data_IF_855913938207
#
_entry.id   IF_855913938207
#
_cell.length_a   1.000
_cell.length_b   1.000
_cell.length_c   1.000
_cell.angle_alpha   90.00
_cell.angle_beta   90.00
_cell.angle_gamma   90.00
#
_symmetry.space_group_name_H-M   'P 1'
#
loop_
_entity.id
_entity.type
_entity.pdbx_description
1 polymer ?
#
# COMPACT_ATOMS: atom_id res chain seq x y z
N UNK A 1 -15.01 -51.59 45.43
CA UNK A 1 -13.70 -50.90 45.00
C UNK A 1 -14.65 -50.37 43.98
N UNK A 2 -15.05 -49.40 43.90
CA UNK A 2 -15.65 -48.55 42.08
C UNK A 2 -14.95 -47.30 41.72
N UNK A 3 -14.45 -47.92 40.65
CA UNK A 3 -13.39 -46.61 39.60
C UNK A 3 -14.12 -45.80 39.34
N UNK A 4 -14.60 -44.58 39.69
CA UNK A 4 -14.91 -43.12 38.75
C UNK A 4 -13.86 -42.98 37.61
N UNK A 5 -14.37 -43.65 36.49
CA UNK A 5 -13.72 -42.79 35.52
C UNK A 5 -14.16 -41.31 35.12
N UNK A 6 -12.75 -40.49 35.20
CA UNK A 6 -13.60 -38.75 34.92
C UNK A 6 -13.15 -38.66 33.31
N UNK A 7 -13.98 -39.01 32.54
CA UNK A 7 -13.99 -37.91 31.43
C UNK A 7 -14.08 -36.63 31.11
N UNK A 8 -12.60 -35.94 30.75
CA UNK A 8 -12.41 -34.94 30.53
C UNK A 8 -12.55 -34.08 29.45
N UNK A 9 -13.55 -33.65 29.42
CA UNK A 9 -14.21 -33.22 27.80
C UNK A 9 -13.04 -31.70 27.38
N UNK A 10 -12.46 -31.68 26.43
CA UNK A 10 -12.01 -31.05 25.63
C UNK A 10 -12.64 -30.09 25.05
N UNK A 11 -13.12 -28.96 25.48
CA UNK A 11 -13.58 -27.88 24.77
C UNK A 11 -12.62 -26.77 24.17
N UNK A 12 -12.73 -27.38 22.61
CA UNK A 12 -12.33 -26.56 21.41
C UNK A 12 -12.54 -25.20 21.46
N UNK A 13 -11.78 -24.47 21.95
CA UNK A 13 -12.69 -22.54 21.44
C UNK A 13 -12.06 -22.43 20.32
N UNK A 14 -13.08 -22.57 19.24
CA UNK A 14 -13.09 -21.42 17.81
C UNK A 14 -12.53 -20.45 18.49
N UNK A 15 -11.39 -20.14 18.07
CA UNK A 15 -10.79 -18.38 17.64
C UNK A 15 -11.76 -17.79 16.35
N UNK A 16 -12.78 -16.95 16.63
CA UNK A 16 -13.14 -16.34 15.68
C UNK A 16 -12.14 -14.98 15.18
N UNK A 17 -11.50 -15.14 14.37
CA UNK A 17 -10.52 -14.06 13.81
C UNK A 17 -11.74 -13.45 12.68
N UNK A 18 -11.85 -12.35 13.59
CA UNK A 18 -12.43 -11.08 12.49
C UNK A 18 -11.46 -10.77 11.74
N UNK A 19 -11.29 -10.90 10.32
CA UNK A 19 -11.01 -10.01 9.56
C UNK A 19 -11.46 -8.53 9.61
N UNK A 20 -9.99 -7.64 10.13
CA UNK A 20 -10.44 -6.03 10.23
C UNK A 20 -10.99 -5.82 9.08
N UNK A 21 -12.19 -5.25 9.48
CA UNK A 21 -12.76 -4.31 7.93
C UNK A 21 -11.69 -3.51 7.71
N UNK A 22 -11.43 -3.33 6.20
CA UNK A 22 -10.73 -2.22 5.27
C UNK A 22 -11.43 -0.71 5.58
N UNK A 23 -10.32 0.07 6.03
CA UNK A 23 -10.92 1.74 5.47
C UNK A 23 -11.74 1.58 4.48
N UNK A 24 -12.87 2.33 4.31
CA UNK A 24 -13.53 2.05 2.87
C UNK A 24 -13.12 3.56 1.83
N UNK A 25 -12.91 3.41 0.87
CA UNK A 25 -12.97 4.42 0.08
C UNK A 25 -14.22 4.99 -0.85
N UNK A 26 -14.01 6.12 -1.31
CA UNK A 26 -15.37 6.77 -2.11
C UNK A 26 -15.17 6.47 -3.37
N UNK A 27 -16.31 6.21 -3.83
CA UNK A 27 -16.38 6.34 -5.76
C UNK A 27 -15.86 7.37 -5.80
N UNK A 28 -14.86 7.08 -7.18
CA UNK A 28 -14.50 7.92 -8.08
C UNK A 28 -12.81 8.23 -7.25
N UNK A 29 -12.71 7.54 -6.21
CA UNK A 29 -11.31 7.56 -5.58
C UNK A 29 -9.88 7.21 -6.71
N UNK A 30 -9.10 7.72 -7.20
CA UNK A 30 -7.74 7.25 -7.99
C UNK A 30 -6.91 8.28 -8.06
N UNK A 31 -6.01 7.42 -7.45
CA UNK A 31 -4.31 7.43 -7.45
C UNK A 31 -3.66 7.18 -8.58
N UNK A 32 -2.38 8.28 -9.10
CA UNK A 32 -2.13 8.18 -10.13
C UNK A 32 -0.68 8.59 -10.13
N UNK A 33 0.24 8.19 -11.02
CA UNK A 33 1.14 9.25 -11.24
C UNK A 33 1.89 10.39 -12.26
N UNK A 34 1.84 11.39 -11.61
CA UNK A 34 1.79 12.44 -12.41
C UNK A 34 3.01 12.39 -13.60
N UNK A 35 4.49 12.60 -12.74
CA UNK A 35 5.82 12.34 -13.62
C UNK A 35 6.58 11.58 -12.60
N UNK A 36 6.97 10.57 -13.92
CA UNK A 36 7.23 10.37 -15.00
C UNK A 36 5.75 9.92 -15.52
N UNK A 37 6.27 9.72 -17.15
CA UNK A 37 4.79 9.36 -18.06
C UNK A 37 5.47 7.89 -18.12
N UNK A 38 4.20 6.93 -18.51
CA UNK A 38 4.55 5.14 -18.54
C UNK A 38 5.34 5.37 -19.99
N UNK A 39 6.72 4.78 -20.19
CA UNK A 39 6.94 4.28 -21.30
C UNK A 39 8.44 5.53 -21.21
N UNK A 40 8.72 6.82 -20.30
CA UNK A 40 9.74 7.56 -20.09
C UNK A 40 11.39 6.93 -20.04
N UNK A 41 11.64 7.67 -20.98
CA UNK A 41 13.30 7.64 -20.29
C UNK A 41 13.85 8.70 -19.88
N UNK A 42 14.75 8.91 -18.25
CA UNK A 42 14.85 9.32 -17.63
C UNK A 42 16.33 9.20 -17.20
N UNK A 43 17.00 10.18 -16.50
CA UNK A 43 18.14 9.77 -15.57
C UNK A 43 18.41 9.90 -14.30
N UNK A 44 19.27 9.44 -13.72
CA UNK A 44 19.11 9.52 -12.49
C UNK A 44 19.41 10.71 -11.13
N UNK A 45 19.55 11.67 -10.83
CA UNK A 45 18.12 10.96 -9.86
C UNK A 45 16.49 11.26 -10.44
N UNK A 46 15.59 10.59 -10.16
CA UNK A 46 14.36 10.84 -10.64
C UNK A 46 13.58 10.85 -10.02
N UNK A 47 13.07 12.41 -10.12
CA UNK A 47 11.56 13.05 -9.58
C UNK A 47 10.37 12.37 -9.99
N UNK A 48 9.42 11.59 -8.66
CA UNK A 48 8.15 10.94 -8.60
C UNK A 48 7.34 11.69 -8.09
N UNK A 49 6.64 12.25 -9.02
CA UNK A 49 5.16 13.42 -8.25
C UNK A 49 4.02 12.31 -8.64
N UNK A 50 3.31 12.59 -7.10
CA UNK A 50 2.06 11.74 -7.04
C UNK A 50 0.62 12.83 -7.10
N UNK A 51 -0.45 12.19 -7.74
CA UNK A 51 -1.72 12.36 -7.85
C UNK A 51 -2.68 11.58 -7.10
N UNK A 52 -3.55 11.95 -6.68
CA UNK A 52 -4.39 11.50 -5.68
C UNK A 52 -6.16 12.87 -6.38
N UNK A 53 -7.28 11.84 -6.40
CA UNK A 53 -8.03 12.50 -6.89
C UNK A 53 -9.72 11.65 -6.18
N UNK A 54 -10.62 12.30 -5.75
CA UNK A 54 -11.37 12.04 -4.91
C UNK A 54 -11.40 11.89 -3.20
N UNK A 55 -10.23 12.26 -3.12
CA UNK A 55 -9.71 12.01 -1.64
C UNK A 55 -8.57 12.83 -0.85
N UNK A 56 -8.61 12.86 0.07
CA UNK A 56 -7.53 13.79 0.62
C UNK A 56 -6.16 12.95 0.96
N UNK A 57 -5.03 13.74 1.25
CA UNK A 57 -3.80 13.14 2.17
C UNK A 57 -3.79 13.67 3.42
N UNK A 58 -3.61 12.35 4.40
CA UNK A 58 -3.38 12.24 6.17
C UNK A 58 -2.20 11.96 6.25
N UNK A 59 -1.50 12.36 7.39
CA UNK A 59 -0.03 11.62 7.60
C UNK A 59 -0.72 10.06 8.40
N UNK A 60 0.37 9.61 7.88
CA UNK A 60 0.09 8.15 9.05
C UNK A 60 -0.13 8.58 10.53
N UNK A 61 -0.97 7.21 10.91
CA UNK A 61 -1.80 7.29 12.38
C UNK A 61 -3.05 8.36 12.73
N UNK A 62 -2.86 9.68 11.29
CA UNK A 62 -3.79 10.61 11.27
C UNK A 62 -5.39 9.67 10.76
N UNK A 63 -5.97 9.73 11.27
CA UNK A 63 -8.26 8.72 11.05
C UNK A 63 -8.68 9.99 10.74
N UNK A 64 -8.61 10.03 9.27
CA UNK A 64 -9.95 11.00 8.95
C UNK A 64 -10.87 10.16 7.47
N UNK A 65 -11.46 10.65 7.62
CA UNK A 65 -12.50 10.20 6.64
C UNK A 65 -12.67 10.69 5.03
N UNK A 66 -11.79 9.69 4.26
CA UNK A 66 -12.04 10.00 2.82
C UNK A 66 -10.15 10.52 2.54
N UNK A 67 -9.45 9.88 3.47
CA UNK A 67 -7.97 10.38 3.81
C UNK A 67 -7.01 9.35 3.03
N UNK A 68 -5.84 9.44 3.32
CA UNK A 68 -5.04 8.26 3.50
C UNK A 68 -3.12 8.45 2.94
N UNK A 69 -2.40 7.82 2.69
CA UNK A 69 -1.19 8.38 2.44
C UNK A 69 -0.36 7.37 1.22
N UNK A 70 0.53 8.49 0.40
CA UNK A 70 1.19 7.20 -0.76
C UNK A 70 1.58 6.59 0.13
N UNK A 71 1.82 4.88 -0.59
CA UNK A 71 3.08 4.06 -0.67
C UNK A 71 3.84 4.07 -2.60
N UNK A 72 4.43 4.13 -2.79
CA UNK A 72 5.48 4.00 -3.98
C UNK A 72 5.94 2.05 -4.27
N UNK A 73 5.77 1.33 -4.93
CA UNK A 73 6.23 0.29 -5.06
C UNK A 73 6.90 0.20 -6.33
N UNK A 74 8.11 -0.50 -6.23
CA UNK A 74 9.17 0.11 -7.38
C UNK A 74 9.44 -1.53 -7.39
N UNK A 75 9.51 -2.06 -9.09
CA UNK A 75 10.21 -3.04 -9.21
C UNK A 75 9.63 -4.56 -8.14
N UNK A 76 8.02 -4.05 -8.04
CA UNK A 76 7.64 -5.26 -7.55
C UNK A 76 5.84 -5.04 -7.64
N UNK A 77 5.21 -5.78 -7.53
CA UNK A 77 3.51 -6.27 -7.07
C UNK A 77 2.92 -5.40 -6.04
N UNK A 78 1.69 -5.36 -6.45
CA UNK A 78 0.70 -5.09 -5.62
C UNK A 78 0.35 -6.26 -4.94
N UNK A 79 0.25 -6.17 -3.63
CA UNK A 79 0.09 -7.75 -2.58
C UNK A 79 -1.39 -8.32 -2.81
N UNK A 80 -1.47 -9.58 -3.28
CA UNK A 80 -2.28 -10.50 -3.46
C UNK A 80 -3.86 -10.38 -2.37
N UNK A 81 -2.71 -9.90 -0.83
CA UNK A 81 -4.19 -10.07 0.20
C UNK A 81 -3.45 -8.39 0.67
N UNK A 82 -4.87 -7.83 0.64
CA UNK A 82 -5.26 -6.56 0.79
C UNK A 82 -5.47 -5.81 2.45
N UNK A 83 -5.44 -7.17 3.44
CA UNK A 83 -5.93 -6.71 4.64
C UNK A 83 -5.63 -6.25 5.72
N UNK A 84 -3.71 -6.17 5.27
CA UNK A 84 -2.96 -6.16 6.60
C UNK A 84 -2.21 -4.80 5.63
N UNK A 85 -1.54 -4.54 6.59
CA UNK A 85 -0.50 -2.86 6.21
C UNK A 85 0.47 -3.40 4.95
N UNK A 86 0.86 -2.60 4.40
CA UNK A 86 1.86 -2.61 3.02
C UNK A 86 3.09 -2.74 4.15
N UNK A 87 3.76 -3.81 3.63
CA UNK A 87 5.51 -3.84 4.78
C UNK A 87 6.52 -3.10 3.91
N UNK A 88 6.58 -1.87 4.64
CA UNK A 88 7.89 -1.25 4.51
C UNK A 88 9.02 -1.97 3.63
N UNK A 89 9.89 -1.57 2.93
CA UNK A 89 10.96 -1.97 2.06
C UNK A 89 11.23 -1.22 0.90
N UNK A 90 12.71 -1.88 0.67
CA UNK A 90 13.36 -0.71 -0.56
C UNK A 90 12.36 -0.83 -1.77
N UNK A 91 11.58 -1.46 -1.88
CA UNK A 91 10.48 -1.91 -3.00
C UNK A 91 9.46 -1.29 -2.33
N UNK A 92 8.89 -1.19 -1.33
CA UNK A 92 7.40 -0.76 -0.82
C UNK A 92 7.93 1.11 0.16
N UNK A 93 7.60 2.50 -0.42
CA UNK A 93 8.47 3.18 0.49
C UNK A 93 6.98 3.92 0.31
N UNK A 94 7.49 4.13 1.91
CA UNK A 94 5.92 5.22 2.59
C UNK A 94 6.44 6.43 2.86
N UNK A 95 5.30 7.22 2.33
CA UNK A 95 4.65 8.33 2.24
C UNK A 95 3.90 8.60 3.71
N UNK A 96 4.24 8.24 4.64
CA UNK A 96 3.86 9.02 5.86
C UNK A 96 3.13 10.39 6.70
N UNK A 97 4.00 11.20 6.04
CA UNK A 97 4.33 12.65 6.63
C UNK A 97 3.20 13.36 6.06
N UNK A 98 2.91 12.62 4.83
CA UNK A 98 1.95 13.91 3.37
C UNK A 98 2.71 14.01 2.44
N UNK A 99 3.84 13.03 2.23
CA UNK A 99 4.30 14.10 0.68
C UNK A 99 3.66 13.17 -0.51
N UNK A 100 4.07 14.15 -1.39
CA UNK A 100 3.08 14.05 -2.68
C UNK A 100 3.81 13.88 -3.88
N UNK A 101 5.73 13.82 -3.37
CA UNK A 101 6.86 13.86 -4.54
C UNK A 101 7.68 12.63 -3.71
N UNK A 102 8.96 12.34 -4.27
CA UNK A 102 9.75 11.92 -4.05
C UNK A 102 10.82 11.97 -5.25
N UNK A 103 12.26 11.38 -5.12
CA UNK A 103 12.91 11.72 -5.79
C UNK A 103 13.99 10.01 -5.26
N UNK A 104 14.05 9.25 -6.23
CA UNK A 104 14.67 7.98 -6.12
C UNK A 104 16.14 8.20 -6.88
N UNK A 105 17.35 8.21 -6.04
CA UNK A 105 18.45 8.41 -6.11
C UNK A 105 19.26 6.97 -6.26
N UNK A 106 18.95 6.09 -6.46
CA UNK A 106 19.30 4.34 -6.04
C UNK A 106 18.91 3.38 -7.61
N UNK A 107 18.32 3.77 -8.62
CA UNK A 107 17.44 3.55 -9.39
C UNK A 107 19.04 2.70 -10.44
N UNK A 108 18.94 1.59 -10.43
CA UNK A 108 19.88 1.71 -11.66
C UNK A 108 19.97 2.20 -13.25
N UNK A 109 20.12 2.11 -13.88
CA UNK A 109 20.48 1.90 -15.37
C UNK A 109 19.39 0.97 -15.93
N UNK A 110 18.43 1.08 -16.67
CA UNK A 110 17.29 -0.28 -17.28
C UNK A 110 15.95 -0.07 -16.79
N UNK A 111 15.16 -1.11 -17.02
CA UNK A 111 13.90 -0.82 -16.83
C UNK A 111 13.00 -1.08 -15.52
N UNK A 112 12.52 -0.42 -15.10
CA UNK A 112 11.59 -0.13 -13.41
C UNK A 112 10.39 0.28 -13.76
N UNK A 113 9.56 -0.64 -13.32
CA UNK A 113 7.98 0.07 -13.10
C UNK A 113 7.65 0.80 -11.29
N UNK A 114 6.95 1.10 -11.70
CA UNK A 114 6.51 2.18 -10.64
C UNK A 114 5.27 2.20 -10.87
N UNK A 115 4.43 2.14 -9.26
CA UNK A 115 3.05 2.50 -8.90
C UNK A 115 2.74 2.61 -7.43
N UNK A 116 1.60 2.95 -7.18
CA UNK A 116 1.13 3.86 -6.31
C UNK A 116 0.24 3.08 -5.83
N UNK A 117 0.07 2.77 -4.45
CA UNK A 117 -1.25 1.98 -3.70
C UNK A 117 -1.47 3.42 -2.36
N UNK A 118 -2.84 3.61 -2.57
CA UNK A 118 -3.23 4.43 -1.28
C UNK A 118 -3.59 3.77 -0.04
N UNK A 119 -2.61 3.71 1.21
CA UNK A 119 -2.90 3.50 2.54
C UNK A 119 -3.74 4.03 3.64
N UNK A 120 -4.05 3.49 4.36
CA UNK A 120 -4.80 4.54 5.23
C UNK A 120 -4.30 4.65 6.39
N UNK A 121 -4.72 5.43 7.65
CA UNK A 121 -4.03 5.66 8.36
C UNK A 121 -2.66 5.01 9.20
N UNK A 122 -3.36 3.02 8.83
CA UNK A 122 -2.65 2.46 9.32
C UNK A 122 -1.57 1.71 8.57
N UNK A 123 -1.75 2.29 7.10
CA UNK A 123 -0.80 1.60 6.27
C UNK A 123 -1.74 0.69 5.22
N UNK A 124 -2.84 0.13 5.35
CA UNK A 124 -3.82 -0.95 4.98
C UNK A 124 -4.22 -0.50 3.80
N UNK A 125 -4.52 -0.81 2.57
CA UNK A 125 -5.20 0.30 1.63
C UNK A 125 -6.60 -0.31 1.76
N UNK A 126 -6.93 0.47 1.17
CA UNK A 126 -8.34 0.99 1.34
C UNK A 126 -9.66 -0.14 0.23
N UNK A 127 -10.72 -0.54 0.84
CA UNK A 127 -11.78 -1.04 0.57
C UNK A 127 -13.22 -0.40 -0.22
N UNK A 128 -13.02 -0.47 -1.85
CA UNK A 128 -12.20 -0.60 -2.41
C UNK A 128 -10.83 0.09 -2.86
N UNK A 129 -9.69 -1.03 -3.23
CA UNK A 129 -8.41 -0.42 -3.40
C UNK A 129 -7.96 0.32 -3.76
N UNK A 130 -7.61 1.85 -3.73
CA UNK A 130 -7.05 2.80 -4.60
C UNK A 130 -5.28 2.60 -4.83
N UNK A 131 -5.25 2.41 -6.22
CA UNK A 131 -4.42 1.68 -6.48
C UNK A 131 -4.29 2.43 -8.15
N UNK A 132 -3.03 2.85 -8.58
CA UNK A 132 -2.87 3.81 -10.43
C UNK A 132 -2.61 2.53 -11.17
N UNK A 133 -2.08 2.55 -12.31
CA UNK A 133 -1.44 2.24 -13.07
C UNK A 133 -0.20 1.53 -12.56
N UNK A 134 -0.11 0.85 -13.08
CA UNK A 134 1.47 0.07 -13.21
C UNK A 134 2.67 1.11 -14.19
N UNK A 135 3.75 1.75 -14.48
CA UNK A 135 3.82 2.21 -15.30
C UNK A 135 5.33 1.90 -15.62
N UNK A 136 5.85 1.56 -16.94
CA UNK A 136 7.44 1.61 -16.85
C UNK A 136 8.15 2.63 -17.42
N UNK A 137 9.24 2.61 -16.58
CA UNK A 137 10.01 3.99 -16.91
C UNK A 137 11.47 3.34 -17.38
N UNK A 138 12.29 3.84 -18.21
CA UNK A 138 13.53 3.64 -18.74
C UNK A 138 14.51 4.50 -17.93
N UNK A 139 15.74 4.04 -16.88
CA UNK A 139 16.77 4.62 -16.48
C UNK A 139 17.90 4.69 -17.32
N UNK A 140 18.35 6.05 -17.58
CA UNK A 140 19.63 6.04 -18.94
C UNK A 140 20.79 6.18 -17.65
N UNK A 141 21.58 6.22 -18.52
CA UNK A 141 23.38 6.03 -17.89
C UNK A 141 23.14 7.54 -17.35
#
# INVERSE_FOLDING_TARGET
MRMFAITAALVLAATVVWAQERTPSPAGAEVYIISPKDGAKVSSPVVVQFGLKGMGIAPAGMKFDNTGHHHLLIDTDVPAELGAPLPASDKVVHFGKGQTETTLTTLAPGKHTLQLVLGDYSHVPHNPPVVSKKITITVTK
#
